data_IF_775313288483
#
_entry.id   IF_775313288483
#
_cell.length_a   1.000
_cell.length_b   1.000
_cell.length_c   1.000
_cell.angle_alpha   90.00
_cell.angle_beta   90.00
_cell.angle_gamma   90.00
#
_symmetry.space_group_name_H-M   'P 1'
#
loop_
_entity.id
_entity.type
_entity.pdbx_description
1 polymer ?
#
# COMPACT_ATOMS: atom_id res chain seq x y z
N UNK A 1 1.35 4.37 7.56
CA UNK A 1 0.05 3.29 7.10
C UNK A 1 -1.17 3.80 7.05
N UNK A 2 -2.15 4.00 6.20
CA UNK A 2 -3.35 4.50 5.92
C UNK A 2 -4.28 3.02 5.99
N UNK A 3 -5.68 3.22 6.71
CA UNK A 3 -6.77 2.36 6.75
C UNK A 3 -7.78 2.84 5.41
N UNK A 4 -7.90 2.16 4.41
CA UNK A 4 -8.81 2.53 2.87
C UNK A 4 -10.37 1.55 3.30
N UNK A 5 -11.38 2.42 3.68
CA UNK A 5 -12.79 1.47 3.96
C UNK A 5 -13.12 1.77 2.30
N UNK A 6 -13.57 0.54 1.74
CA UNK A 6 -13.54 0.37 -0.03
C UNK A 6 -14.87 -0.81 0.34
N UNK A 7 -16.16 -0.53 -0.75
CA UNK A 7 -17.64 -1.23 -0.80
C UNK A 7 -16.66 -2.04 -1.81
N UNK A 8 -17.17 -3.79 -1.57
CA UNK A 8 -16.48 -4.37 -2.83
C UNK A 8 -18.44 -5.14 -2.90
N UNK A 9 -18.36 -5.74 -4.26
CA UNK A 9 -19.49 -6.55 -4.30
C UNK A 9 -19.03 -8.21 -3.63
N UNK A 10 -20.27 -8.51 -4.03
CA UNK A 10 -20.26 -10.00 -3.22
C UNK A 10 -19.10 -11.23 -4.15
N UNK A 11 -19.33 -10.78 -5.81
CA UNK A 11 -18.52 -11.95 -6.42
C UNK A 11 -17.19 -11.45 -6.34
N UNK A 12 -16.75 -10.21 -6.19
CA UNK A 12 -15.17 -10.15 -6.00
C UNK A 12 -14.93 -9.95 -4.46
N UNK A 13 -15.77 -9.82 -3.76
CA UNK A 13 -15.30 -10.11 -2.35
C UNK A 13 -15.10 -11.63 -2.23
N UNK A 14 -16.21 -12.81 -2.35
CA UNK A 14 -15.83 -14.19 -2.51
C UNK A 14 -14.15 -14.33 -3.06
N UNK A 15 -14.09 -13.55 -4.24
CA UNK A 15 -13.09 -14.15 -5.05
C UNK A 15 -11.75 -13.56 -4.19
N UNK A 16 -11.51 -12.28 -3.52
CA UNK A 16 -10.81 -12.32 -2.76
C UNK A 16 -10.71 -12.88 -1.44
N UNK A 17 -11.96 -13.17 -0.62
CA UNK A 17 -11.16 -13.84 0.32
C UNK A 17 -11.13 -14.89 -0.01
N UNK A 18 -11.19 -15.86 -1.26
CA UNK A 18 -10.71 -17.35 -1.45
C UNK A 18 -9.36 -17.38 -2.21
N UNK A 19 -9.03 -15.96 -2.28
CA UNK A 19 -7.23 -15.77 -2.51
C UNK A 19 -6.72 -15.96 -3.83
N UNK A 20 -8.14 -16.37 -4.63
CA UNK A 20 -8.35 -16.28 -6.39
C UNK A 20 -7.87 -15.45 -6.93
N UNK A 21 -8.62 -13.87 -6.49
CA UNK A 21 -8.36 -12.26 -6.53
C UNK A 21 -6.98 -11.89 -5.59
N UNK A 22 -5.98 -12.05 -6.29
CA UNK A 22 -5.10 -10.42 -5.38
C UNK A 22 -4.67 -9.21 -5.60
N UNK A 23 -6.03 -8.84 -6.03
CA UNK A 23 -5.44 -7.27 -7.17
C UNK A 23 -7.06 -6.57 -6.89
N UNK A 24 -6.99 -5.05 -6.82
CA UNK A 24 -8.09 -4.46 -7.02
C UNK A 24 -7.76 -3.13 -8.21
N UNK A 25 -8.39 -2.68 -8.88
CA UNK A 25 -8.59 -1.59 -9.59
C UNK A 25 -9.36 -0.28 -9.23
N UNK A 26 -8.64 1.16 -8.91
CA UNK A 26 -9.35 1.92 -8.31
C UNK A 26 -9.22 3.70 -8.87
N UNK A 27 -9.74 4.09 -8.90
CA UNK A 27 -9.61 5.57 -9.04
C UNK A 27 -8.64 6.06 -7.84
N UNK A 28 -7.34 6.65 -8.19
CA UNK A 28 -6.47 7.05 -7.13
C UNK A 28 -7.27 8.36 -6.73
N UNK A 29 -8.45 8.40 -6.10
CA UNK A 29 -8.23 9.49 -5.38
C UNK A 29 -8.32 9.76 -3.61
N UNK A 30 -7.74 9.09 -2.88
CA UNK A 30 -7.13 8.88 -1.55
C UNK A 30 -5.56 8.49 -1.37
N UNK A 31 -4.60 8.99 -2.96
CA UNK A 31 -2.88 8.71 -2.67
C UNK A 31 -3.03 7.26 -1.88
N UNK A 32 -3.20 5.93 -2.56
CA UNK A 32 -3.06 4.58 -2.05
C UNK A 32 -1.51 4.46 -2.57
N UNK A 33 -1.03 4.32 -1.16
CA UNK A 33 0.04 3.62 -1.52
C UNK A 33 1.09 2.22 -0.77
N UNK A 34 1.64 1.67 -1.15
CA UNK A 34 2.74 0.07 -0.85
C UNK A 34 2.65 0.47 0.82
N UNK A 35 2.32 -0.75 1.09
CA UNK A 35 1.91 -0.89 2.56
C UNK A 35 1.18 -0.41 3.50
N UNK A 36 -0.55 0.50 3.08
CA UNK A 36 -1.51 0.87 3.37
C UNK A 36 -2.24 -0.88 3.37
N UNK A 37 -3.57 -0.63 4.25
CA UNK A 37 -4.41 -1.21 4.09
C UNK A 37 -6.27 -1.06 3.64
N UNK A 38 -6.60 -1.93 2.62
CA UNK A 38 -7.40 -1.96 2.40
C UNK A 38 -9.05 -2.88 3.17
N UNK A 39 -9.83 -2.24 3.71
CA UNK A 39 -10.62 -2.63 4.32
C UNK A 39 -11.67 -2.86 3.10
N UNK A 40 -12.03 -4.10 2.71
CA UNK A 40 -12.83 -3.85 1.81
C UNK A 40 -14.14 -4.69 2.92
N UNK A 41 -14.99 -4.37 2.39
CA UNK A 41 -16.60 -4.11 2.75
C UNK A 41 -17.66 -4.71 2.24
N UNK A 42 -17.94 -6.02 2.19
CA UNK A 42 -18.69 -6.49 1.33
C UNK A 42 -20.25 -5.71 1.02
N UNK A 43 -20.79 -5.46 0.12
CA UNK A 43 -21.79 -4.53 -0.32
C UNK A 43 -22.76 -5.10 -1.33
N UNK A 44 -23.95 -5.29 -0.97
CA UNK A 44 -24.42 -5.70 -1.84
C UNK A 44 -25.82 -4.86 -2.50
N UNK A 45 -25.44 -4.80 -4.03
CA UNK A 45 -25.93 -3.74 -4.69
C UNK A 45 -27.51 -3.97 -4.91
N UNK A 46 -27.81 -5.38 -4.66
CA UNK A 46 -29.54 -5.31 -5.13
C UNK A 46 -29.93 -5.30 -3.64
N UNK A 47 -29.92 -4.79 -2.43
CA UNK A 47 -30.54 -4.84 -1.00
C UNK A 47 -30.18 -3.57 -0.89
N UNK A 48 -29.19 -2.49 -1.45
CA UNK A 48 -28.28 -1.54 -1.03
C UNK A 48 -27.76 -1.22 0.00
N UNK A 49 -27.27 -2.80 0.56
CA UNK A 49 -26.29 -3.04 1.99
C UNK A 49 -25.48 -3.35 1.90
N UNK A 50 -24.87 -3.02 3.60
CA UNK A 50 -24.04 -3.93 3.72
C UNK A 50 -24.03 -5.51 4.14
N UNK A 51 -23.17 -6.20 4.00
CA UNK A 51 -23.56 -7.73 4.77
C UNK A 51 -23.16 -7.80 5.91
N UNK A 52 -22.11 -6.58 5.90
CA UNK A 52 -21.16 -7.13 7.43
C UNK A 52 -20.31 -7.44 7.38
N UNK A 53 -19.78 -8.12 6.16
CA UNK A 53 -18.26 -8.64 5.99
C UNK A 53 -17.47 -8.43 5.58
N UNK A 54 -16.31 -8.68 6.39
CA UNK A 54 -14.98 -7.42 5.53
C UNK A 54 -13.15 -8.55 5.04
N UNK A 55 -12.86 -8.19 5.01
CA UNK A 55 -11.37 -8.60 4.48
C UNK A 55 -10.41 -7.45 4.50
N UNK A 56 -9.60 -7.82 4.97
CA UNK A 56 -8.10 -6.41 5.28
C UNK A 56 -7.17 -7.30 4.38
N UNK A 57 -6.86 -6.53 3.69
CA UNK A 57 -5.51 -6.63 2.84
C UNK A 57 -4.89 -5.67 2.76
N UNK A 58 -3.27 -5.88 3.01
CA UNK A 58 -1.90 -5.03 2.62
C UNK A 58 -1.66 -4.40 1.47
N UNK A 59 -1.68 -3.59 0.65
CA UNK A 59 -0.64 -3.06 -0.60
C UNK A 59 -0.13 -3.64 -0.31
N UNK A 60 0.67 -4.15 -1.01
CA UNK A 60 1.79 -4.88 -1.40
C UNK A 60 2.56 -4.13 -3.02
N UNK A 61 1.98 -4.10 -3.85
CA UNK A 61 2.50 -3.58 -5.70
C UNK A 61 1.29 -2.30 -5.41
N UNK A 62 1.86 -1.40 -6.24
CA UNK A 62 0.85 -0.37 -7.59
C UNK A 62 1.49 -0.19 -8.34
N UNK A 63 0.71 -0.25 -9.59
CA UNK A 63 0.88 0.08 -11.26
C UNK A 63 -0.40 1.10 -10.58
N UNK A 64 0.68 2.79 -11.26
CA UNK A 64 -0.52 3.83 -11.86
C UNK A 64 -0.60 4.11 -13.10
N UNK A 65 -1.45 5.00 -13.10
CA UNK A 65 -1.59 5.37 -14.86
C UNK A 65 -0.19 5.66 -15.61
N UNK A 66 0.78 6.08 -14.99
CA UNK A 66 2.28 5.84 -15.58
C UNK A 66 2.99 4.52 -15.73
N UNK A 67 2.34 3.27 -15.67
CA UNK A 67 2.73 2.35 -16.01
C UNK A 67 1.59 1.94 -17.17
N UNK A 68 1.81 1.23 -18.21
CA UNK A 68 1.96 0.81 -19.29
C UNK A 68 0.56 -0.20 -19.27
N UNK A 69 -0.56 0.11 -20.12
CA UNK A 69 -2.06 -0.20 -19.83
C UNK A 69 -3.04 0.15 -18.61
N UNK A 70 -2.63 0.86 -17.58
CA UNK A 70 -3.33 1.22 -16.49
C UNK A 70 -3.97 2.77 -16.79
N UNK A 71 -5.54 2.80 -16.99
CA UNK A 71 -6.33 4.22 -17.15
C UNK A 71 -6.20 4.77 -16.53
N UNK A 72 -5.87 6.04 -16.87
CA UNK A 72 -5.71 7.65 -16.46
C UNK A 72 -6.69 7.90 -15.46
N UNK A 73 -6.24 8.22 -14.49
CA UNK A 73 -6.83 8.39 -13.03
C UNK A 73 -6.95 7.13 -12.62
N UNK A 74 -6.41 6.23 -12.55
CA UNK A 74 -6.65 4.76 -11.64
C UNK A 74 -5.55 4.28 -11.63
N UNK A 75 -5.50 3.36 -10.62
CA UNK A 75 -4.34 2.16 -10.18
C UNK A 75 -4.93 1.33 -9.87
N UNK A 76 -3.95 -0.19 -10.31
CA UNK A 76 -3.97 -1.12 -10.06
C UNK A 76 -3.08 -1.64 -8.89
N UNK A 77 -3.80 -1.89 -8.01
CA UNK A 77 -3.41 -2.30 -6.99
C UNK A 77 -2.95 -3.88 -6.72
N UNK A 78 -1.69 -3.93 -6.27
CA UNK A 78 -1.69 -5.74 -6.01
C UNK A 78 -1.86 -5.40 -4.41
N UNK A 79 -2.01 -6.44 -3.77
CA UNK A 79 -2.22 -7.11 -2.34
C UNK A 79 -2.27 -8.01 -1.47
N UNK A 80 -1.68 -8.47 -0.58
CA UNK A 80 -1.40 -9.50 0.01
C UNK A 80 -2.40 -9.62 1.73
N UNK A 81 -2.19 -10.40 2.30
CA UNK A 81 -2.28 -10.84 3.99
C UNK A 81 -1.82 -9.48 4.78
N UNK A 82 -2.48 -9.40 5.42
CA UNK A 82 -1.92 -7.92 6.40
C UNK A 82 -1.19 -9.09 7.02
N UNK A 83 0.34 -8.34 7.77
CA UNK A 83 1.23 -9.30 8.38
C UNK A 83 0.63 -8.83 9.36
N UNK A 84 0.02 -9.59 10.77
CA UNK A 84 0.13 -9.87 12.37
C UNK A 84 0.41 -8.29 12.95
N UNK A 85 0.20 -7.49 13.03
CA UNK A 85 0.34 -6.46 13.69
C UNK A 85 0.34 -7.31 15.31
N UNK A 86 0.92 -6.79 15.97
CA UNK A 86 1.10 -6.86 17.73
C UNK A 86 -0.81 -6.73 18.00
N UNK A 87 -1.83 -7.32 18.63
CA UNK A 87 -2.75 -6.55 18.69
C UNK A 87 -2.90 -5.42 19.61
N UNK A 88 -3.45 -4.31 19.31
CA UNK A 88 -3.51 -3.00 20.31
C UNK A 88 -4.06 -3.45 21.65
N UNK A 89 -4.34 -4.57 21.77
CA UNK A 89 -4.69 -4.94 23.39
C UNK A 89 -3.54 -6.21 23.90
N UNK A 90 -2.28 -6.27 23.02
CA UNK A 90 -1.25 -6.73 23.71
C UNK A 90 -0.45 -6.06 23.47
N UNK A 91 0.38 -6.32 25.08
CA UNK A 91 1.13 -5.34 25.71
C UNK A 91 2.69 -4.86 24.79
N UNK A 92 2.68 -3.47 23.91
CA UNK A 92 3.52 -3.11 23.08
C UNK A 92 4.93 -3.76 23.68
N UNK A 93 5.71 -4.99 22.61
CA UNK A 93 6.77 -5.14 23.42
C UNK A 93 8.07 -4.54 22.39
N UNK A 94 9.06 -4.17 22.68
CA UNK A 94 10.02 -3.70 22.06
C UNK A 94 10.63 -4.43 20.66
N UNK A 95 9.84 -5.77 21.03
CA UNK A 95 10.39 -7.23 19.45
C UNK A 95 9.24 -6.64 18.26
N UNK A 96 7.84 -6.63 19.13
CA UNK A 96 7.17 -5.93 18.47
C UNK A 96 6.96 -4.87 17.76
N UNK A 97 7.35 -3.51 18.19
CA UNK A 97 7.78 -2.21 17.75
C UNK A 97 8.88 -2.12 16.98
N UNK A 98 10.00 -2.89 17.23
CA UNK A 98 10.78 -2.79 16.17
C UNK A 98 10.77 -3.86 14.92
N UNK A 99 9.91 -4.98 14.56
CA UNK A 99 9.02 -5.79 13.60
C UNK A 99 8.37 -4.62 12.75
N UNK A 100 7.63 -3.98 13.47
CA UNK A 100 6.91 -2.52 12.75
C UNK A 100 8.13 -1.70 12.18
N UNK A 101 8.73 -0.93 12.53
CA UNK A 101 9.73 -0.50 12.10
C UNK A 101 10.39 -1.34 10.96
N UNK A 102 10.62 -2.36 11.14
CA UNK A 102 11.62 -3.24 10.49
C UNK A 102 10.53 -3.32 8.53
N UNK A 103 9.20 -3.22 8.94
CA UNK A 103 8.18 -3.74 8.18
C UNK A 103 8.23 -2.10 7.27
N UNK A 104 7.62 -0.97 8.02
CA UNK A 104 7.94 0.12 7.77
C UNK A 104 8.91 0.82 6.66
N UNK A 105 10.17 0.32 7.01
CA UNK A 105 11.34 0.88 6.77
C UNK A 105 11.64 0.09 5.32
N UNK A 106 11.15 -1.16 5.22
CA UNK A 106 11.12 -2.05 3.94
C UNK A 106 10.11 -1.41 2.66
N UNK A 107 8.83 -1.34 3.18
CA UNK A 107 7.56 -0.94 2.52
C UNK A 107 8.32 0.95 2.04
N UNK A 108 8.76 1.71 2.89
CA UNK A 108 9.11 2.95 2.25
C UNK A 108 10.16 2.71 1.17
N UNK A 109 11.35 1.87 1.32
CA UNK A 109 12.21 1.49 0.31
C UNK A 109 11.98 0.99 -1.19
N UNK A 110 10.53 -0.21 -0.83
CA UNK A 110 9.80 -0.48 -2.00
C UNK A 110 9.06 1.20 -2.76
N UNK A 111 8.99 1.69 -2.27
CA UNK A 111 8.02 2.92 -2.44
C UNK A 111 9.17 4.05 -3.24
N UNK A 112 10.21 3.75 -2.68
CA UNK A 112 11.11 4.89 -2.73
C UNK A 112 11.94 4.43 -4.29
N UNK A 113 12.05 3.11 -4.69
CA UNK A 113 12.56 2.09 -5.64
C UNK A 113 11.55 2.62 -6.61
N UNK A 114 10.18 2.20 -6.86
CA UNK A 114 9.32 2.30 -7.54
C UNK A 114 9.24 4.14 -8.24
N UNK A 115 9.40 5.09 -7.42
CA UNK A 115 9.26 6.36 -7.71
C UNK A 115 10.19 6.65 -8.36
N UNK A 116 11.59 6.15 -8.38
CA UNK A 116 12.68 6.55 -8.53
C UNK A 116 12.64 5.58 -10.14
N UNK A 117 12.49 4.44 -10.43
CA UNK A 117 12.08 3.90 -11.56
C UNK A 117 10.96 4.43 -12.26
N UNK A 118 10.15 4.96 -12.02
CA UNK A 118 9.29 6.08 -12.76
C UNK A 118 9.85 8.00 -12.94
N UNK A 119 10.67 8.20 -12.21
CA UNK A 119 11.51 9.09 -12.26
C UNK A 119 12.24 8.97 -13.79
N UNK A 120 13.43 8.07 -13.40
CA UNK A 120 13.65 8.01 -14.90
C UNK A 120 13.49 7.44 -16.04
N UNK A 121 12.28 6.60 -16.12
CA UNK A 121 11.00 6.35 -17.51
C UNK A 121 11.01 8.04 -17.80
N UNK A 122 10.60 9.24 -16.98
CA UNK A 122 9.94 10.07 -17.14
C UNK A 122 10.97 11.09 -17.94
N UNK A 123 12.36 11.23 -17.32
CA UNK A 123 13.70 12.22 -18.22
C UNK A 123 13.85 11.18 -19.09
N UNK A 124 14.00 9.79 -19.34
CA UNK A 124 13.98 9.29 -20.83
C UNK A 124 13.09 9.95 -21.51
N UNK A 125 11.32 10.20 -21.46
CA UNK A 125 10.29 10.51 -22.75
C UNK A 125 10.10 11.89 -22.47
N UNK A 126 11.93 12.65 -22.39
CA UNK A 126 11.39 14.38 -22.42
C UNK A 126 10.44 14.90 -21.03
N UNK A 127 9.96 14.16 -20.28
CA UNK A 127 8.66 14.82 -19.32
C UNK A 127 9.91 15.08 -17.77
N UNK A 128 10.35 16.40 -18.07
CA UNK A 128 11.40 16.70 -17.05
C UNK A 128 10.45 17.26 -15.74
N UNK A 129 9.33 17.61 -15.44
CA UNK A 129 8.27 18.22 -14.75
C UNK A 129 7.80 16.68 -13.86
N UNK A 130 7.55 16.08 -14.45
CA UNK A 130 7.06 14.69 -14.01
C UNK A 130 8.21 13.81 -13.53
N UNK A 131 9.15 13.98 -14.31
CA UNK A 131 10.44 13.52 -13.40
C UNK A 131 11.37 14.04 -12.64
N UNK A 132 11.05 15.32 -12.25
CA UNK A 132 11.54 15.95 -10.26
C UNK A 132 10.69 15.49 -9.66
N UNK A 133 9.02 15.19 -10.23
CA UNK A 133 8.65 15.36 -8.79
C UNK A 133 8.10 13.72 -8.37
N UNK A 134 8.73 12.64 -9.00
CA UNK A 134 8.77 11.48 -8.94
C UNK A 134 10.36 11.33 -8.40
N UNK A 135 11.01 11.87 -8.52
CA UNK A 135 12.52 12.13 -7.85
C UNK A 135 12.32 12.50 -6.26
N UNK A 136 12.18 13.45 -6.57
CA UNK A 136 11.36 14.14 -4.42
C UNK A 136 10.39 13.37 -3.94
N UNK A 137 9.51 12.50 -4.83
CA UNK A 137 9.13 11.47 -4.15
C UNK A 137 9.51 10.09 -3.38
N UNK A 138 10.56 10.05 -4.23
CA UNK A 138 11.68 8.82 -4.41
C UNK A 138 12.49 9.13 -2.97
N UNK A 139 13.47 10.19 -3.03
CA UNK A 139 14.16 10.90 -1.72
C UNK A 139 13.46 10.45 -0.25
N UNK A 140 12.35 11.28 -0.40
CA UNK A 140 11.42 11.41 0.56
C UNK A 140 10.95 10.07 1.51
N UNK A 141 10.79 9.07 0.64
CA UNK A 141 10.41 7.76 0.93
C UNK A 141 11.31 6.66 1.45
N UNK A 142 12.64 7.49 0.26
CA UNK A 142 14.60 6.78 1.39
C UNK A 142 14.66 7.48 2.47
N UNK A 143 14.14 8.45 2.73
CA UNK A 143 14.43 8.94 3.92
C UNK A 143 13.71 8.62 4.96
N UNK A 144 12.01 8.20 4.93
CA UNK A 144 11.34 7.73 5.43
C UNK A 144 12.14 5.92 5.79
N UNK A 145 12.34 5.03 4.78
CA UNK A 145 12.78 3.71 4.90
C UNK A 145 14.17 3.91 5.88
N UNK A 146 15.07 4.77 5.76
CA UNK A 146 15.96 5.26 6.66
C UNK A 146 15.76 5.50 8.07
N UNK A 147 14.92 6.12 8.47
CA UNK A 147 13.83 6.79 9.89
C UNK A 147 13.85 5.59 10.42
N UNK A 148 13.02 4.44 9.10
CA UNK A 148 12.08 3.68 10.06
C UNK A 148 13.37 2.49 10.68
N UNK A 149 14.76 1.77 9.62
CA UNK A 149 15.60 1.33 9.61
C UNK A 149 16.29 1.47 10.69
N UNK A 150 16.66 2.82 10.83
CA UNK A 150 17.25 3.26 12.23
C UNK A 150 16.75 3.13 13.92
N UNK A 151 15.40 3.35 13.38
CA UNK A 151 14.52 3.19 14.99
C UNK A 151 13.98 1.70 15.20
N UNK A 152 14.27 0.83 14.53
CA UNK A 152 13.93 -0.70 14.42
C UNK A 152 15.22 -0.76 15.29
N UNK A 153 16.93 -0.57 14.70
CA UNK A 153 17.76 -1.12 15.31
C UNK A 153 18.17 -0.59 16.71
N UNK A 154 17.78 0.70 17.37
CA UNK A 154 17.85 1.19 18.75
C UNK A 154 16.91 0.70 19.33
N UNK A 155 15.13 -0.14 18.70
CA UNK A 155 14.26 -0.69 19.57
C UNK A 155 14.88 -1.74 19.86
N UNK A 156 15.35 -2.83 19.28
CA UNK A 156 15.91 -3.90 19.08
C UNK A 156 17.11 -3.58 20.48
N UNK A 157 17.59 -3.17 20.94
CA UNK A 157 18.70 -2.89 21.73
C UNK A 157 18.18 -2.80 23.36
N UNK A 158 16.84 -2.58 23.25
CA UNK A 158 16.57 -1.96 24.66
C UNK A 158 15.85 -3.50 25.44
#
# INVERSE_FOLDING_TARGET
MTRHELKTWPKYFAAVRSGQKRFEIRRNDREFKVGDILVLREFDPEDDAYTGQTEERQITFLLSEEDYGVIHGFVAIGFGEVPPHPDAAAEVTAESLATWHETAASNAALRAQGARKVSESYAASNMGVAAERQGAVADLAAAEAGFHAAAARIVRKI
#
